data_IF_397256953980
#
_entry.id   IF_397256953980
#
_cell.length_a   1.000
_cell.length_b   1.000
_cell.length_c   1.000
_cell.angle_alpha   90.00
_cell.angle_beta   90.00
_cell.angle_gamma   90.00
#
_symmetry.space_group_name_H-M   'P 1'
#
loop_
_entity.id
_entity.type
_entity.pdbx_description
1 polymer ?
#
# COMPACT_ATOMS: atom_id res chain seq x y z
N UNK A 1 -13.86 7.86 -40.56
CA UNK A 1 -14.13 9.55 -40.28
C UNK A 1 -15.16 10.14 -39.05
N UNK A 2 -15.75 9.08 -38.10
CA UNK A 2 -16.86 8.91 -37.28
C UNK A 2 -16.95 8.48 -36.21
N UNK A 3 -15.16 8.12 -35.42
CA UNK A 3 -15.42 7.66 -34.07
C UNK A 3 -14.22 8.41 -33.02
N UNK A 4 -14.25 9.77 -34.03
CA UNK A 4 -12.89 10.80 -32.93
C UNK A 4 -13.85 12.14 -32.32
N UNK A 5 -15.38 11.87 -32.30
CA UNK A 5 -15.68 13.22 -31.21
C UNK A 5 -16.34 12.85 -29.78
N UNK A 6 -15.81 11.61 -29.61
CA UNK A 6 -16.47 11.32 -27.92
C UNK A 6 -15.65 11.05 -27.23
N UNK A 7 -14.46 11.89 -27.37
CA UNK A 7 -13.62 11.55 -26.31
C UNK A 7 -13.08 12.72 -25.76
N UNK A 8 -13.44 13.89 -26.19
CA UNK A 8 -13.29 15.40 -26.15
C UNK A 8 -13.79 15.86 -25.39
N UNK A 9 -15.29 15.35 -24.37
CA UNK A 9 -16.15 15.82 -23.88
C UNK A 9 -15.61 15.60 -22.17
N UNK A 10 -14.82 14.63 -21.66
CA UNK A 10 -14.47 14.11 -20.56
C UNK A 10 -13.43 14.92 -19.20
N UNK A 11 -12.66 15.39 -20.17
CA UNK A 11 -11.37 16.31 -19.26
C UNK A 11 -11.48 17.46 -19.46
N UNK A 12 -11.62 18.33 -18.07
CA UNK A 12 -11.92 19.37 -17.38
C UNK A 12 -10.34 19.72 -17.86
N UNK A 13 -9.97 21.11 -18.51
CA UNK A 13 -8.51 21.37 -18.14
C UNK A 13 -8.08 21.17 -16.59
N UNK A 14 -6.43 20.94 -16.34
CA UNK A 14 -6.18 21.17 -14.85
C UNK A 14 -4.47 20.70 -14.99
N UNK A 15 -3.65 22.28 -15.04
CA UNK A 15 -2.48 22.48 -15.46
C UNK A 15 -1.62 22.09 -14.35
N UNK A 16 -0.55 21.62 -15.11
CA UNK A 16 0.89 20.79 -14.54
C UNK A 16 0.92 21.92 -12.83
N UNK A 17 1.79 21.24 -11.76
CA UNK A 17 2.05 21.29 -11.10
C UNK A 17 3.56 20.95 -10.69
N UNK A 18 4.01 21.33 -10.59
CA UNK A 18 6.05 21.49 -10.32
C UNK A 18 6.13 21.10 -8.73
N UNK A 19 6.87 19.91 -8.80
CA UNK A 19 7.32 19.97 -7.07
C UNK A 19 8.02 20.95 -6.50
N UNK A 20 7.75 21.40 -5.55
CA UNK A 20 9.12 22.14 -4.91
C UNK A 20 10.42 21.25 -4.12
N UNK A 21 11.38 21.64 -4.11
CA UNK A 21 12.32 21.21 -3.39
C UNK A 21 12.69 21.28 -1.94
N UNK A 22 12.56 20.43 -1.41
CA UNK A 22 12.61 20.82 0.79
C UNK A 22 13.71 20.53 0.77
N UNK A 23 14.83 20.87 1.38
CA UNK A 23 16.13 20.93 1.72
C UNK A 23 16.18 19.77 3.15
N UNK A 24 17.16 18.40 2.95
CA UNK A 24 17.43 18.31 3.93
C UNK A 24 17.60 18.60 4.65
N UNK A 25 17.67 19.00 5.99
CA UNK A 25 18.27 19.38 7.84
C UNK A 25 16.81 18.70 8.06
N UNK A 26 17.15 17.84 8.53
CA UNK A 26 16.46 17.20 10.01
C UNK A 26 17.48 16.99 11.36
N UNK A 27 17.04 17.29 12.52
CA UNK A 27 18.10 17.05 13.75
C UNK A 27 17.75 15.60 13.75
N UNK A 28 19.05 14.78 13.93
CA UNK A 28 19.15 13.65 14.49
C UNK A 28 19.87 14.29 15.68
N UNK A 29 18.63 13.60 16.88
CA UNK A 29 18.62 13.23 17.73
C UNK A 29 17.46 13.51 19.00
N UNK A 30 17.01 12.60 19.35
CA UNK A 30 16.05 12.60 21.20
C UNK A 30 15.12 11.23 20.85
N UNK A 31 15.81 9.83 21.11
CA UNK A 31 15.23 8.97 21.36
C UNK A 31 14.06 8.83 22.74
N UNK A 32 13.16 9.00 22.02
CA UNK A 32 11.72 8.60 22.99
C UNK A 32 10.99 7.21 23.71
N UNK A 33 11.64 6.08 22.71
CA UNK A 33 11.23 4.76 22.60
C UNK A 33 12.19 4.75 23.89
N UNK A 34 13.12 5.08 24.86
CA UNK A 34 13.77 3.88 26.00
C UNK A 34 12.29 4.34 27.10
N UNK A 35 10.92 4.79 27.09
CA UNK A 35 10.51 4.98 28.48
C UNK A 35 9.62 3.48 28.36
N UNK A 36 9.17 2.28 27.32
CA UNK A 36 8.60 1.36 27.37
C UNK A 36 8.71 0.20 28.30
N UNK A 37 9.70 0.07 28.93
CA UNK A 37 10.74 -0.80 29.46
C UNK A 37 10.88 -0.86 31.04
N UNK A 38 8.94 -1.21 31.84
CA UNK A 38 8.90 -1.13 33.25
C UNK A 38 7.55 -1.19 33.57
N UNK A 39 7.31 -2.28 33.35
CA UNK A 39 6.21 -2.81 34.19
C UNK A 39 6.22 -4.39 34.14
N UNK A 40 7.13 -4.62 35.09
CA UNK A 40 6.93 -6.62 35.39
C UNK A 40 5.66 -6.74 35.75
N UNK A 41 4.79 -7.51 35.38
CA UNK A 41 3.93 -8.36 35.84
C UNK A 41 4.06 -9.93 35.56
N UNK A 42 4.50 -10.78 36.31
CA UNK A 42 4.47 -12.28 36.08
C UNK A 42 2.87 -12.93 35.81
N UNK A 43 2.88 -13.10 35.07
CA UNK A 43 1.23 -14.21 35.08
C UNK A 43 2.31 -16.17 35.45
N UNK A 44 1.34 -16.35 36.73
CA UNK A 44 1.32 -17.44 36.99
C UNK A 44 0.64 -18.92 36.11
N UNK A 45 1.27 -20.26 35.91
CA UNK A 45 0.99 -21.17 35.03
C UNK A 45 -0.06 -21.77 35.42
N UNK A 46 -1.00 -21.94 35.45
CA UNK A 46 -1.57 -23.49 35.04
C UNK A 46 -3.45 -22.96 34.60
N UNK A 47 -3.43 -23.81 33.12
CA UNK A 47 -4.47 -24.91 33.56
C UNK A 47 -5.14 -24.86 32.11
N UNK A 48 -4.64 -26.61 31.74
CA UNK A 48 -5.89 -27.10 30.54
C UNK A 48 -6.02 -26.87 29.09
N UNK A 49 -4.95 -26.83 28.05
CA UNK A 49 -5.36 -27.32 27.14
C UNK A 49 -6.48 -28.53 26.39
N UNK A 50 -7.42 -27.41 25.97
CA UNK A 50 -8.47 -28.01 25.18
C UNK A 50 -8.08 -28.41 23.82
N UNK A 51 -8.10 -29.91 23.05
CA UNK A 51 -7.57 -29.72 21.66
C UNK A 51 -8.79 -29.49 20.99
N UNK A 52 -8.75 -28.38 20.03
CA UNK A 52 -9.70 -28.46 19.44
C UNK A 52 -9.30 -28.73 18.20
N UNK A 53 -9.52 -29.37 17.08
CA UNK A 53 -9.41 -29.49 15.99
C UNK A 53 -8.53 -28.85 15.02
N UNK A 54 -7.69 -27.95 14.22
CA UNK A 54 -7.37 -27.29 13.17
C UNK A 54 -8.11 -27.52 11.93
N UNK A 55 -8.47 -26.54 11.46
CA UNK A 55 -9.21 -27.19 10.14
C UNK A 55 -7.66 -27.24 9.38
N UNK A 56 -8.07 -28.67 8.64
CA UNK A 56 -7.05 -29.27 7.73
C UNK A 56 -6.81 -28.69 6.22
N UNK A 57 -5.51 -28.37 6.31
CA UNK A 57 -4.57 -27.81 4.95
C UNK A 57 -5.67 -28.40 3.16
N UNK A 58 -6.02 -28.03 3.14
CA UNK A 58 -6.44 -28.41 1.92
C UNK A 58 -5.52 -27.63 0.45
N UNK A 59 -4.92 -28.04 -0.19
CA UNK A 59 -4.67 -28.07 -1.55
C UNK A 59 -3.63 -26.72 -1.92
N UNK A 60 -3.05 -27.83 -2.17
CA UNK A 60 -0.94 -27.16 -3.04
C UNK A 60 -1.34 -27.42 -4.27
N UNK A 61 -2.36 -28.04 -4.98
CA UNK A 61 -2.67 -28.05 -6.74
C UNK A 61 -3.29 -26.53 -7.08
N UNK A 62 -4.27 -25.98 -6.34
CA UNK A 62 -5.23 -25.07 -6.93
C UNK A 62 -4.60 -23.82 -7.15
N UNK A 63 -3.15 -23.73 -6.19
CA UNK A 63 -2.59 -22.68 -6.11
C UNK A 63 -1.38 -22.19 -7.31
N UNK A 64 -1.09 -23.31 -7.92
CA UNK A 64 -0.44 -22.84 -9.04
C UNK A 64 -1.15 -22.18 -10.37
N UNK A 65 -2.56 -22.24 -10.41
CA UNK A 65 -3.25 -22.15 -11.46
C UNK A 65 -4.03 -20.62 -11.12
N UNK A 66 -4.06 -20.32 -10.23
CA UNK A 66 -4.13 -18.83 -9.26
C UNK A 66 -3.06 -18.28 -10.01
N UNK A 67 -1.84 -18.75 -9.35
CA UNK A 67 -0.33 -18.12 -9.99
C UNK A 67 -0.17 -17.58 -11.00
N UNK A 68 -0.84 -18.32 -12.20
CA UNK A 68 -0.26 -18.37 -13.52
C UNK A 68 -1.48 -17.47 -13.89
N UNK A 69 -2.65 -17.35 -13.62
CA UNK A 69 -3.80 -16.86 -14.30
C UNK A 69 -3.72 -15.06 -14.23
N UNK A 70 -3.20 -15.17 -12.57
CA UNK A 70 -2.43 -14.02 -11.70
C UNK A 70 -1.54 -12.92 -13.02
N UNK A 71 -0.21 -14.16 -13.02
CA UNK A 71 0.99 -13.59 -14.17
C UNK A 71 0.20 -13.22 -15.25
N UNK A 72 -0.43 -14.05 -15.88
CA UNK A 72 -1.38 -13.84 -17.53
C UNK A 72 -1.72 -12.62 -17.54
N UNK A 73 -3.13 -12.50 -16.43
CA UNK A 73 -3.29 -10.84 -16.53
C UNK A 73 -2.42 -9.78 -16.13
N UNK A 74 -1.32 -9.89 -15.20
CA UNK A 74 -0.57 -8.78 -15.07
C UNK A 74 0.26 -8.35 -16.42
N UNK A 75 0.40 -9.36 -16.95
CA UNK A 75 1.75 -9.45 -18.06
C UNK A 75 0.56 -9.12 -19.46
N UNK A 76 -0.40 -9.54 -19.74
CA UNK A 76 -1.61 -8.72 -20.64
C UNK A 76 -1.23 -7.29 -20.36
N UNK A 77 -1.64 -6.73 -19.00
CA UNK A 77 -1.41 -5.65 -18.47
C UNK A 77 -0.53 -4.72 -18.85
N UNK A 78 0.68 -5.57 -18.54
CA UNK A 78 1.77 -4.64 -18.91
C UNK A 78 2.23 -4.30 -20.38
N UNK A 79 1.72 -5.28 -21.06
CA UNK A 79 2.03 -5.60 -22.61
C UNK A 79 1.02 -4.33 -23.04
N UNK A 80 -0.30 -3.97 -22.67
CA UNK A 80 -1.19 -3.14 -23.32
C UNK A 80 -0.63 -2.13 -22.27
N UNK A 81 -0.12 -1.43 -21.26
CA UNK A 81 0.79 -0.11 -20.99
C UNK A 81 1.86 0.35 -22.24
N UNK A 82 2.42 -0.78 -22.45
CA UNK A 82 3.46 -0.71 -23.40
C UNK A 82 3.60 0.08 -24.78
N UNK A 83 2.14 -0.73 -25.31
CA UNK A 83 1.33 -0.36 -26.55
C UNK A 83 0.96 1.00 -26.64
N UNK A 84 0.01 1.18 -24.88
CA UNK A 84 -0.58 2.55 -24.85
C UNK A 84 0.57 4.08 -24.98
N UNK A 85 1.64 3.27 -24.07
CA UNK A 85 3.15 4.24 -23.86
C UNK A 85 3.35 4.84 -25.17
N UNK A 86 3.99 3.68 -26.31
CA UNK A 86 4.50 4.29 -27.46
C UNK A 86 3.16 4.74 -28.53
N UNK A 87 2.20 4.89 -28.15
CA UNK A 87 0.73 5.77 -29.21
C UNK A 87 1.08 7.43 -28.51
N UNK A 88 1.12 7.32 -26.45
CA UNK A 88 1.07 8.22 -26.38
C UNK A 88 2.59 9.17 -26.57
N UNK A 89 3.31 8.60 -26.93
CA UNK A 89 4.60 9.43 -26.90
C UNK A 89 4.67 9.86 -28.72
N UNK A 90 4.20 8.91 -29.18
CA UNK A 90 4.01 9.51 -30.99
C UNK A 90 2.96 11.08 -31.01
N UNK A 91 1.83 10.86 -30.23
CA UNK A 91 0.94 11.80 -30.19
C UNK A 91 0.75 13.21 -29.14
N UNK A 92 2.14 13.23 -28.39
CA UNK A 92 2.56 13.88 -26.98
C UNK A 92 1.37 13.97 -26.31
N UNK A 93 0.63 12.80 -26.07
CA UNK A 93 -0.14 13.13 -24.92
C UNK A 93 0.27 12.88 -23.43
N UNK A 94 -0.23 13.82 -22.08
CA UNK A 94 0.42 13.05 -20.91
C UNK A 94 -1.27 12.59 -20.35
N UNK A 95 -1.54 11.39 -20.37
CA UNK A 95 -2.08 10.50 -19.67
C UNK A 95 -1.66 9.30 -18.69
N UNK A 96 -2.72 8.97 -18.01
CA UNK A 96 -2.89 7.93 -17.01
C UNK A 96 -3.04 6.70 -17.76
N UNK A 97 -1.49 5.90 -18.63
CA UNK A 97 -1.56 4.83 -19.28
C UNK A 97 -2.19 3.74 -18.63
N UNK A 98 -2.26 3.58 -17.34
CA UNK A 98 -2.13 2.35 -16.85
C UNK A 98 -3.80 2.52 -16.14
N UNK A 99 -4.67 3.64 -15.90
CA UNK A 99 -6.00 3.44 -16.53
C UNK A 99 -6.72 3.03 -17.17
N UNK A 100 -5.64 3.83 -18.28
CA UNK A 100 -6.58 3.26 -19.51
C UNK A 100 -6.83 1.59 -20.05
N UNK A 101 -5.42 1.29 -20.08
CA UNK A 101 -5.00 -0.31 -20.20
C UNK A 101 -6.03 -1.08 -18.99
N UNK A 102 -6.50 -0.55 -18.16
CA UNK A 102 -7.50 -1.23 -17.21
C UNK A 102 -8.84 -1.26 -17.81
N UNK A 103 -9.19 0.05 -18.10
CA UNK A 103 -10.43 0.54 -18.74
C UNK A 103 -10.85 -0.63 -19.79
N UNK A 104 -9.38 -0.64 -21.12
CA UNK A 104 -10.01 -1.25 -22.07
C UNK A 104 -9.89 -3.02 -21.68
N UNK A 105 -8.56 -3.33 -21.34
CA UNK A 105 -8.92 -4.57 -20.59
C UNK A 105 -10.09 -5.27 -19.67
N UNK A 106 -10.68 -4.47 -19.00
CA UNK A 106 -12.00 -4.57 -18.70
C UNK A 106 -13.50 -4.75 -19.24
N UNK A 107 -13.22 -3.80 -20.47
CA UNK A 107 -14.19 -3.94 -21.53
C UNK A 107 -13.95 -5.36 -22.71
N UNK A 108 -12.81 -6.19 -22.41
CA UNK A 108 -12.60 -6.84 -23.12
C UNK A 108 -12.99 -8.43 -22.54
N UNK A 109 -13.20 -7.90 -21.06
CA UNK A 109 -13.92 -8.64 -20.16
C UNK A 109 -12.48 -10.04 -19.62
N UNK A 110 -11.39 -9.71 -20.08
CA UNK A 110 -9.88 -10.37 -20.02
C UNK A 110 -9.80 -10.29 -18.29
N UNK A 111 -9.86 -8.73 -17.76
CA UNK A 111 -9.76 -8.51 -16.08
C UNK A 111 -11.41 -7.97 -15.16
N UNK A 112 -11.72 -9.12 -14.80
CA UNK A 112 -12.90 -9.02 -14.36
C UNK A 112 -12.75 -7.72 -13.06
N UNK A 113 -13.85 -7.34 -12.91
CA UNK A 113 -14.27 -5.97 -11.71
C UNK A 113 -13.82 -6.89 -10.40
N UNK A 114 -13.21 -6.19 -9.45
CA UNK A 114 -12.76 -6.95 -8.26
C UNK A 114 -13.58 -7.39 -7.13
N UNK A 115 -13.46 -8.33 -6.82
CA UNK A 115 -14.41 -9.35 -5.98
C UNK A 115 -14.57 -8.74 -5.20
N UNK A 116 -15.25 -8.85 -3.67
CA UNK A 116 -15.21 -8.46 -2.20
C UNK A 116 -14.07 -8.27 -2.06
N UNK A 117 -13.41 -7.67 -0.44
CA UNK A 117 -12.18 -7.27 -0.17
C UNK A 117 -11.79 -8.86 0.75
N UNK A 118 -10.68 -9.28 0.50
CA UNK A 118 -10.43 -10.35 1.37
C UNK A 118 -9.06 -9.69 2.76
N UNK A 119 -9.35 -11.06 3.55
CA UNK A 119 -8.14 -10.36 4.79
C UNK A 119 -7.32 -11.64 4.29
N UNK A 120 -5.85 -11.10 4.51
CA UNK A 120 -4.98 -12.06 4.92
C UNK A 120 -4.09 -12.09 3.59
N UNK A 121 -3.66 -13.18 2.80
CA UNK A 121 -3.28 -13.56 2.32
C UNK A 121 -4.17 -13.95 0.89
N UNK A 122 -3.46 -13.31 -0.51
CA UNK A 122 -4.46 -13.58 -2.14
C UNK A 122 -3.92 -14.67 -2.49
N UNK A 123 -4.59 -15.84 -3.04
CA UNK A 123 -4.61 -17.06 -3.43
C UNK A 123 -3.73 -16.41 -5.14
N UNK A 124 -2.73 -17.09 -5.24
CA UNK A 124 -1.77 -16.84 -6.40
C UNK A 124 -0.77 -15.42 -6.60
N UNK A 125 -0.49 -14.66 -5.35
CA UNK A 125 0.14 -13.95 -4.73
C UNK A 125 0.87 -14.37 -3.44
N UNK A 126 2.85 -14.31 -3.94
CA UNK A 126 3.77 -14.40 -3.33
C UNK A 126 4.40 -13.22 -2.73
N UNK A 127 4.56 -13.42 -1.01
CA UNK A 127 5.59 -12.29 -0.59
C UNK A 127 6.73 -12.48 -1.29
N UNK A 128 7.20 -11.09 -1.54
CA UNK A 128 8.46 -10.73 -2.69
C UNK A 128 8.01 -10.41 -4.34
N UNK A 129 6.85 -10.43 -4.12
CA UNK A 129 6.12 -10.05 -5.38
C UNK A 129 6.37 -9.29 -5.54
N UNK A 130 6.57 -8.00 -6.75
CA UNK A 130 6.85 -7.15 -7.58
C UNK A 130 5.79 -6.54 -8.32
N UNK A 131 5.85 -5.18 -8.51
CA UNK A 131 4.26 -4.87 -9.05
C UNK A 131 5.01 -3.03 -9.64
N UNK A 132 4.96 -3.00 -10.90
CA UNK A 132 5.07 -1.47 -11.22
C UNK A 132 3.74 -0.77 -11.19
N UNK A 133 2.64 -0.48 -11.10
CA UNK A 133 1.79 0.38 -10.81
C UNK A 133 0.58 -0.27 -9.71
N UNK A 134 0.16 1.22 -9.18
CA UNK A 134 -0.94 0.78 -8.10
C UNK A 134 -1.98 0.35 -8.22
N UNK A 135 -2.24 0.40 -10.06
CA UNK A 135 -3.44 -1.05 -10.54
C UNK A 135 -3.06 -1.92 -10.38
N UNK A 136 -1.42 -2.11 -10.82
CA UNK A 136 -1.06 -4.03 -10.83
C UNK A 136 -1.54 -4.60 -9.18
N UNK A 137 -2.14 -3.70 -8.29
CA UNK A 137 -1.86 -4.16 -6.87
C UNK A 137 -3.68 -4.31 -6.75
N UNK A 138 -4.41 -3.91 -7.91
CA UNK A 138 -6.05 -3.96 -7.47
C UNK A 138 -5.92 -5.49 -8.43
N UNK A 139 -5.47 -5.71 -9.31
CA UNK A 139 -5.17 -6.55 -10.52
C UNK A 139 -5.15 -7.97 -9.84
N UNK A 140 -4.02 -7.91 -8.91
CA UNK A 140 -3.66 -9.22 -8.08
C UNK A 140 -4.57 -9.35 -6.30
N UNK A 141 -5.45 -8.53 -6.83
CA UNK A 141 -6.39 -8.22 -5.41
C UNK A 141 -5.77 -8.08 -4.07
N UNK A 142 -4.85 -7.29 -4.14
CA UNK A 142 -3.58 -7.13 -3.03
C UNK A 142 -4.21 -5.51 -1.91
N UNK A 143 -4.65 -4.59 -3.26
CA UNK A 143 -5.44 -3.52 -2.65
C UNK A 143 -6.35 -2.49 -3.94
N UNK A 144 -7.20 -2.36 -3.26
CA UNK A 144 -8.30 -1.89 -3.82
C UNK A 144 -8.36 -0.59 -4.64
N UNK A 145 -7.64 0.28 -4.22
CA UNK A 145 -7.98 1.77 -3.62
C UNK A 145 -6.43 1.98 -4.58
N UNK A 146 -6.44 3.58 -5.31
CA UNK A 146 -5.17 3.12 -6.71
C UNK A 146 -4.67 4.79 -6.25
N UNK A 147 -5.19 5.24 -4.90
CA UNK A 147 -4.27 6.60 -4.53
C UNK A 147 -4.59 6.88 -2.96
N UNK A 148 -5.30 5.83 -2.68
CA UNK A 148 -4.80 5.81 -0.94
C UNK A 148 -4.00 4.77 -0.02
N UNK A 149 -3.58 5.08 0.62
CA UNK A 149 -1.95 4.39 1.20
C UNK A 149 -3.10 2.99 2.44
N UNK A 150 -4.47 3.62 2.65
CA UNK A 150 -4.69 2.30 3.25
C UNK A 150 -6.39 1.79 2.52
N UNK A 151 -5.79 0.46 2.51
CA UNK A 151 -7.43 -0.09 2.07
C UNK A 151 -8.27 -1.05 3.56
N UNK A 152 -9.70 -1.00 3.19
CA UNK A 152 -10.26 -1.30 4.51
C UNK A 152 -11.37 -1.76 3.80
N UNK A 153 -12.12 -2.78 4.42
CA UNK A 153 -13.13 -3.71 4.29
C UNK A 153 -14.39 -3.08 5.45
N UNK A 154 -15.59 -3.24 5.51
CA UNK A 154 -16.56 -3.28 6.17
C UNK A 154 -17.28 -5.13 6.37
N UNK A 155 -17.09 -5.24 8.09
CA UNK A 155 -17.85 -6.67 8.34
C UNK A 155 -17.93 -6.55 9.66
N UNK A 156 -19.52 -6.64 9.10
CA UNK A 156 -20.71 -6.23 9.92
C UNK A 156 -20.92 -4.48 10.52
N UNK A 157 -20.64 -4.81 11.66
CA UNK A 157 -20.59 -3.13 12.30
C UNK A 157 -18.92 -2.30 12.17
N UNK A 158 -18.26 -3.41 11.90
CA UNK A 158 -16.59 -2.56 11.87
C UNK A 158 -16.08 -2.48 11.01
N UNK A 159 -15.34 -1.91 10.88
CA UNK A 159 -14.01 -1.27 9.54
C UNK A 159 -13.16 -2.10 9.90
N UNK A 160 -12.18 -2.88 8.90
CA UNK A 160 -11.03 -3.54 9.51
C UNK A 160 -10.06 -3.28 8.23
N UNK A 161 -8.84 -2.64 8.26
CA UNK A 161 -8.16 -2.56 7.60
C UNK A 161 -7.36 -3.69 6.78
N UNK A 162 -7.55 -3.96 5.77
CA UNK A 162 -6.91 -5.08 4.94
C UNK A 162 -5.73 -4.63 4.07
N UNK A 163 -5.05 -3.94 3.71
CA UNK A 163 -3.94 -3.56 3.16
C UNK A 163 -3.69 -2.40 3.58
N UNK A 164 -2.65 -2.05 3.84
CA UNK A 164 -1.50 -0.88 3.57
C UNK A 164 -0.36 -0.45 2.82
N UNK A 165 -0.13 0.29 1.50
CA UNK A 165 0.86 0.26 0.86
C UNK A 165 1.83 1.77 1.53
N UNK A 166 2.92 1.22 2.56
CA UNK A 166 3.93 2.50 2.49
C UNK A 166 5.17 2.82 1.67
N UNK A 167 4.99 3.80 0.83
CA UNK A 167 5.45 4.40 -0.06
C UNK A 167 7.19 5.50 0.83
N UNK A 168 8.39 4.95 0.02
CA UNK A 168 9.63 5.84 0.31
C UNK A 168 9.43 7.35 0.23
N UNK A 169 10.03 8.18 1.11
CA UNK A 169 9.38 9.54 0.47
C UNK A 169 8.01 9.94 1.39
N UNK A 170 7.15 8.95 2.24
CA UNK A 170 6.68 9.39 3.40
C UNK A 170 7.14 9.27 4.73
N UNK A 171 6.90 10.32 5.32
CA UNK A 171 7.67 9.77 7.01
C UNK A 171 7.38 8.87 7.67
N UNK A 172 6.86 7.66 7.13
CA UNK A 172 6.86 6.39 7.41
C UNK A 172 7.97 5.61 7.68
N UNK A 173 8.62 5.56 8.51
CA UNK A 173 9.83 4.43 9.60
C UNK A 173 9.63 3.44 8.44
N UNK A 174 9.96 3.09 7.97
CA UNK A 174 10.77 1.42 6.98
C UNK A 174 11.61 1.47 7.82
N UNK A 175 11.89 0.13 8.75
CA UNK A 175 13.04 -0.11 9.46
C UNK A 175 14.43 0.48 9.27
N UNK A 176 14.52 1.13 10.47
CA UNK A 176 15.85 1.53 10.17
C UNK A 176 17.16 0.23 10.57
N UNK A 177 18.19 0.31 9.49
CA UNK A 177 19.22 0.08 10.00
C UNK A 177 19.13 -1.24 11.09
N UNK A 178 19.08 -1.94 11.57
CA UNK A 178 19.26 -3.18 13.06
C UNK A 178 18.37 -4.17 13.28
N UNK A 179 16.69 -3.73 13.22
CA UNK A 179 15.73 -4.27 12.82
C UNK A 179 15.18 -4.95 11.11
N UNK A 180 15.53 -6.01 10.64
CA UNK A 180 15.40 -6.48 9.62
C UNK A 180 13.68 -6.19 9.01
N UNK A 181 13.01 -5.37 8.95
CA UNK A 181 11.49 -5.33 8.47
C UNK A 181 10.51 -5.63 9.12
N UNK A 182 10.60 -6.48 10.49
CA UNK A 182 9.66 -6.61 11.32
C UNK A 182 8.59 -5.52 12.35
N UNK A 183 8.72 -4.84 12.43
CA UNK A 183 8.30 -3.52 12.60
C UNK A 183 7.99 -2.39 11.84
N UNK A 184 6.85 -2.00 11.58
CA UNK A 184 6.57 -0.94 10.88
C UNK A 184 5.89 0.22 11.30
N UNK A 185 6.27 1.71 11.12
CA UNK A 185 5.21 2.47 12.20
C UNK A 185 4.98 3.46 10.97
N UNK A 186 3.94 3.14 10.60
CA UNK A 186 2.32 4.00 9.38
C UNK A 186 1.84 4.95 9.74
N UNK A 187 2.19 6.12 9.12
CA UNK A 187 1.61 7.26 9.44
C UNK A 187 -0.24 7.29 9.23
N UNK A 188 -0.97 7.69 9.89
CA UNK A 188 -2.34 7.68 9.18
C UNK A 188 -3.05 8.55 7.99
N UNK A 189 -3.63 8.19 7.39
CA UNK A 189 -4.03 9.02 5.91
C UNK A 189 -4.95 10.60 6.67
N UNK A 190 -5.19 11.21 5.58
CA UNK A 190 -5.49 12.69 5.96
C UNK A 190 -4.79 13.63 6.29
N UNK A 191 -5.22 15.09 6.33
CA UNK A 191 -4.63 16.49 7.12
C UNK A 191 -3.87 16.97 5.41
N UNK A 192 -2.95 16.24 4.62
CA UNK A 192 -2.62 16.73 3.54
C UNK A 192 -2.88 16.88 1.73
N UNK A 193 -4.41 16.08 1.65
CA UNK A 193 -5.18 15.32 0.77
C UNK A 193 -5.69 16.89 -0.05
N UNK A 194 -5.39 17.38 -0.99
CA UNK A 194 -6.45 18.47 -1.68
C UNK A 194 -5.98 19.83 -1.39
N UNK A 195 -4.61 19.51 -0.09
CA UNK A 195 -4.26 21.04 -0.03
C UNK A 195 -3.48 21.87 -1.02
N UNK A 196 -4.28 23.25 -1.58
CA UNK A 196 -3.52 24.20 -2.36
C UNK A 196 -2.22 24.58 -1.99
N UNK A 197 -1.12 24.92 -2.82
CA UNK A 197 0.26 25.41 -2.44
C UNK A 197 -0.11 26.73 -1.44
N UNK A 198 0.63 26.46 -0.36
CA UNK A 198 0.55 26.93 0.70
C UNK A 198 -0.81 27.05 1.82
N UNK A 199 -0.82 26.06 1.74
CA UNK A 199 -2.08 25.78 2.92
C UNK A 199 -1.58 24.57 3.73
N UNK A 200 -1.84 25.16 5.07
CA UNK A 200 -1.40 24.44 6.12
C UNK A 200 -2.05 22.51 6.37
N UNK A 201 -1.00 22.05 6.64
CA UNK A 201 -1.51 20.73 7.00
C UNK A 201 -2.64 20.61 8.12
N UNK A 202 -4.11 19.87 7.93
CA UNK A 202 -4.95 20.36 8.94
C UNK A 202 -4.80 18.82 9.70
N UNK A 203 -5.34 18.84 10.71
CA UNK A 203 -5.67 17.58 11.76
C UNK A 203 -6.09 16.72 10.76
N UNK A 204 -5.39 15.09 11.22
CA UNK A 204 -6.46 13.86 10.74
C UNK A 204 -7.14 13.87 11.63
N UNK A 205 -8.11 13.18 11.08
CA UNK A 205 -9.10 12.57 11.68
C UNK A 205 -9.62 10.84 11.44
N UNK A 206 -9.76 10.35 12.81
CA UNK A 206 -10.24 9.24 13.31
C UNK A 206 -11.36 8.19 12.71
N UNK A 207 -11.22 8.34 11.31
CA UNK A 207 -12.22 7.99 9.82
C UNK A 207 -12.06 7.22 9.23
N UNK A 208 -12.80 6.45 8.71
CA UNK A 208 -12.41 5.75 7.17
C UNK A 208 -10.83 4.85 7.67
N UNK A 209 -9.81 4.79 7.04
CA UNK A 209 -8.90 4.16 7.07
C UNK A 209 -7.64 4.57 8.52
N UNK A 210 -7.84 5.50 9.20
CA UNK A 210 -7.31 5.58 10.16
C UNK A 210 -8.15 4.88 11.37
N UNK A 211 -9.74 4.99 10.86
CA UNK A 211 -10.29 4.06 12.04
C UNK A 211 -10.55 2.91 11.96
N UNK A 212 -10.20 2.41 10.65
CA UNK A 212 -10.23 0.42 10.29
C UNK A 212 -8.80 0.07 10.75
N UNK A 213 -7.70 1.09 10.37
CA UNK A 213 -6.46 0.49 11.26
C UNK A 213 -6.48 0.49 12.69
N UNK A 214 -7.28 1.43 13.67
CA UNK A 214 -7.48 1.20 14.70
C UNK A 214 -8.61 0.52 15.59
N UNK A 215 -9.46 0.23 14.45
CA UNK A 215 -10.33 -1.28 14.52
C UNK A 215 -9.66 -2.81 14.55
N UNK A 216 -8.69 -1.92 13.85
CA UNK A 216 -7.86 -3.62 13.49
C UNK A 216 -6.64 -4.14 14.60
N UNK A 217 -6.72 -3.00 15.62
CA UNK A 217 -5.91 -3.31 16.60
C UNK A 217 -7.01 -4.38 17.45
N UNK A 218 -8.14 -4.01 17.71
CA UNK A 218 -8.99 -5.08 18.67
C UNK A 218 -9.70 -5.95 17.77
N UNK A 219 -9.57 -5.55 16.60
CA UNK A 219 -10.02 -6.89 16.18
C UNK A 219 -8.97 -8.28 15.69
N UNK A 220 -7.73 -7.32 16.03
CA UNK A 220 -6.45 -8.54 15.42
C UNK A 220 -6.33 -9.27 14.55
N UNK A 221 -7.05 -8.44 13.21
CA UNK A 221 -6.91 -9.41 11.74
C UNK A 221 -5.62 -8.81 11.10
N UNK A 222 -5.00 -9.61 10.03
CA UNK A 222 -4.10 -9.70 9.36
C UNK A 222 -4.04 -8.27 8.04
N UNK A 223 -3.09 -7.30 8.18
CA UNK A 223 -2.92 -6.34 7.43
C UNK A 223 -1.83 -6.50 6.27
N UNK A 224 -2.32 -6.68 5.03
CA UNK A 224 -1.33 -7.08 4.06
C UNK A 224 -0.28 -5.48 3.94
N UNK A 225 0.98 -5.56 3.92
CA UNK A 225 1.72 -4.42 3.73
C UNK A 225 2.29 -4.40 2.19
N UNK A 226 2.59 -3.97 1.13
CA UNK A 226 2.88 -3.20 0.28
C UNK A 226 4.22 -2.23 0.40
N UNK A 227 5.14 -2.53 -0.02
CA UNK A 227 6.11 -1.41 0.48
C UNK A 227 6.40 -0.73 -1.03
N UNK A 228 6.54 0.49 -0.99
CA UNK A 228 6.76 1.28 -2.36
C UNK A 228 8.07 1.64 -2.59
N UNK A 229 9.18 1.44 -3.66
CA UNK A 229 10.86 2.10 -3.79
C UNK A 229 10.79 2.70 -5.07
N UNK A 230 11.42 4.08 -4.19
CA UNK A 230 11.29 4.81 -5.49
C UNK A 230 12.54 4.52 -6.48
N UNK A 231 12.59 4.35 -7.76
CA UNK A 231 13.16 3.83 -9.04
C UNK A 231 13.67 4.78 -10.01
N UNK A 232 15.61 4.90 -9.76
CA UNK A 232 16.10 5.57 -10.66
C UNK A 232 16.25 7.46 -10.24
N UNK A 233 17.39 7.74 -11.14
CA UNK A 233 17.62 9.24 -10.74
C UNK A 233 17.08 9.85 -11.63
N UNK A 234 16.99 10.87 -11.26
CA UNK A 234 15.65 12.18 -11.41
C UNK A 234 15.84 12.50 -13.36
N UNK A 235 16.29 11.67 -13.74
CA UNK A 235 16.83 12.24 -15.33
C UNK A 235 15.37 12.49 -16.32
N UNK A 236 14.52 13.67 -15.88
CA UNK A 236 13.62 14.43 -16.95
C UNK A 236 12.47 13.78 -17.35
N UNK A 237 11.79 12.82 -16.37
CA UNK A 237 10.49 12.14 -16.37
C UNK A 237 9.77 12.85 -15.48
N UNK A 238 8.24 13.19 -15.97
CA UNK A 238 7.18 14.16 -14.90
C UNK A 238 6.59 13.78 -13.90
N UNK A 239 7.11 12.29 -13.66
CA UNK A 239 6.38 11.35 -11.91
C UNK A 239 7.76 10.36 -11.93
N UNK A 240 8.41 10.60 -10.69
CA UNK A 240 8.99 9.38 -10.05
C UNK A 240 8.22 8.05 -10.21
N UNK A 241 9.17 6.77 -10.77
CA UNK A 241 8.65 5.83 -11.04
C UNK A 241 8.87 4.99 -9.65
N UNK A 242 8.29 3.66 -9.10
CA UNK A 242 7.87 3.06 -8.80
C UNK A 242 7.64 1.59 -8.26
N UNK A 243 8.47 1.01 -7.40
CA UNK A 243 8.44 -0.55 -7.57
C UNK A 243 7.51 -1.23 -6.29
N UNK A 244 6.51 -1.28 -6.04
CA UNK A 244 5.69 -2.01 -5.21
C UNK A 244 6.07 -3.63 -4.85
N UNK A 245 6.13 -4.07 -4.02
CA UNK A 245 7.00 -5.18 -3.15
C UNK A 245 6.04 -5.66 -1.86
N UNK A 246 5.47 -6.45 -2.04
CA UNK A 246 4.70 -7.39 -1.44
C UNK A 246 5.49 -8.01 -0.03
N UNK A 247 4.99 -6.82 1.26
CA UNK A 247 6.04 -7.76 1.95
C UNK A 247 5.73 -8.83 3.12
N UNK A 248 4.39 -9.01 2.62
CA UNK A 248 2.92 -9.76 3.71
C UNK A 248 2.09 -9.32 4.61
N UNK A 249 2.06 -10.44 5.53
CA UNK A 249 0.90 -10.10 6.41
C UNK A 249 1.39 -9.44 7.90
N UNK A 250 0.71 -8.25 8.31
CA UNK A 250 0.74 -8.12 9.65
C UNK A 250 0.00 -7.62 10.77
N UNK A 251 0.65 -7.55 11.57
CA UNK A 251 -0.93 -7.32 13.05
C UNK A 251 -0.76 -5.61 13.35
N UNK A 252 -1.88 -4.53 13.90
CA UNK A 252 -1.30 -3.73 14.21
C UNK A 252 -1.51 -3.70 15.77
N UNK A 253 -0.47 -3.51 16.08
CA UNK A 253 0.07 -3.56 17.93
C UNK A 253 -0.71 -2.40 18.22
N UNK A 254 -0.35 -1.20 18.02
CA UNK A 254 -0.57 0.12 18.47
C UNK A 254 -0.97 1.16 17.64
N UNK A 255 -1.42 2.47 18.06
CA UNK A 255 -1.86 3.96 17.41
C UNK A 255 -1.66 5.14 18.85
N UNK A 256 -0.74 6.03 18.63
CA UNK A 256 -0.08 6.82 19.23
C UNK A 256 -0.85 8.19 18.03
N UNK A 257 -1.53 9.26 18.70
CA UNK A 257 -1.37 10.19 18.01
C UNK A 257 -0.24 11.61 18.83
N UNK A 258 -0.03 12.43 17.65
CA UNK A 258 1.15 12.86 17.72
C UNK A 258 0.68 13.86 17.17
N UNK A 259 1.86 15.38 17.37
CA UNK A 259 1.61 16.67 16.47
C UNK A 259 3.47 16.36 15.45
N UNK A 260 2.88 17.06 14.33
CA UNK A 260 4.24 17.00 13.83
C UNK A 260 4.82 18.25 13.85
N UNK A 261 5.75 18.64 12.73
CA UNK A 261 6.49 19.79 13.15
C UNK A 261 5.56 20.93 13.08
N UNK A 262 4.55 20.79 12.70
CA UNK A 262 3.36 22.19 12.31
C UNK A 262 2.33 22.08 12.66
N UNK A 263 2.41 21.26 14.09
CA UNK A 263 1.61 21.43 15.39
C UNK A 263 0.49 20.56 14.70
N UNK A 264 0.28 20.25 13.73
CA UNK A 264 -0.78 19.20 13.10
C UNK A 264 -1.04 17.98 13.63
N UNK A 265 -2.13 17.45 14.21
CA UNK A 265 -2.14 16.59 14.70
C UNK A 265 -2.30 14.89 13.84
N UNK A 266 -1.00 14.36 13.97
CA UNK A 266 -1.18 12.73 13.17
C UNK A 266 -1.07 11.57 13.84
N UNK A 267 -1.62 10.46 13.38
CA UNK A 267 -2.01 9.30 13.60
C UNK A 267 -0.81 8.47 13.53
N UNK A 268 -0.18 7.50 14.18
CA UNK A 268 1.05 6.70 13.86
C UNK A 268 0.50 5.49 14.31
N UNK A 269 0.91 4.46 13.39
CA UNK A 269 0.45 2.94 13.84
C UNK A 269 1.60 2.48 13.86
N UNK A 270 1.43 1.25 14.63
CA UNK A 270 2.87 0.33 15.23
C UNK A 270 2.43 -0.79 14.32
N UNK A 271 2.73 -1.57 13.17
CA UNK A 271 2.56 -3.08 12.86
C UNK A 271 3.77 -3.40 13.10
N UNK A 272 3.37 -4.90 13.53
CA UNK A 272 4.21 -6.09 13.81
C UNK A 272 4.07 -7.15 12.35
N UNK A 273 5.12 -7.48 12.32
CA UNK A 273 4.91 -8.65 10.70
C UNK A 273 4.70 -9.98 11.73
N UNK A 274 3.92 -10.63 11.03
CA UNK A 274 3.51 -11.80 11.20
C UNK A 274 4.93 -13.05 11.19
N UNK A 275 5.16 -14.03 11.93
CA UNK A 275 6.66 -14.47 12.20
C UNK A 275 6.51 -15.99 11.24
N UNK A 276 7.67 -16.24 10.67
CA UNK A 276 7.71 -17.16 9.90
C UNK A 276 7.25 -17.04 8.63
N UNK A 277 7.45 -15.75 8.19
CA UNK A 277 6.92 -15.45 6.41
C UNK A 277 8.35 -15.47 6.00
N UNK A 278 8.59 -15.72 4.63
CA UNK A 278 9.96 -15.26 3.68
C UNK A 278 10.44 -14.45 4.05
N UNK A 279 11.83 -13.98 4.21
CA UNK A 279 12.08 -12.58 4.35
C UNK A 279 12.54 -11.93 2.63
N UNK A 280 11.58 -10.89 2.67
CA UNK A 280 12.02 -9.68 1.53
C UNK A 280 13.13 -9.09 1.65
N UNK A 281 13.95 -9.14 0.70
CA UNK A 281 15.53 -8.59 0.57
C UNK A 281 15.12 -7.20 -0.08
N UNK A 282 14.51 -6.70 0.43
CA UNK A 282 14.17 -4.95 0.24
C UNK A 282 15.23 -4.20 -0.34
N UNK A 283 16.58 -4.42 0.15
CA UNK A 283 18.05 -3.48 0.00
C UNK A 283 17.79 -3.89 -1.73
N UNK A 284 17.68 -4.78 -2.16
CA UNK A 284 18.43 -5.04 -3.71
C UNK A 284 16.69 -4.24 -4.63
N UNK A 285 16.00 -2.88 -4.21
CA UNK A 285 14.85 -2.76 -4.95
C UNK A 285 15.59 -1.21 -4.51
N UNK A 286 16.29 -0.17 -3.52
CA UNK A 286 16.95 0.96 -3.58
C UNK A 286 18.64 1.03 -4.54
N UNK A 287 17.52 1.59 -5.31
CA UNK A 287 18.83 1.95 -6.26
C UNK A 287 19.46 3.17 -5.48
N UNK A 288 20.89 2.85 -5.17
CA UNK A 288 21.81 4.13 -4.89
C UNK A 288 22.00 4.94 -5.58
#
# INVERSE_FOLDING_TARGET
MSELKHISSIFGNNSAMASPNLDSNFPENYPWWRKVSASKSKPSFNEKIKKNPHPKTSNSMDNNGDIEKIKEKLGLFRAKCQELCRISLEERMTCRIDFLALKELRKQGIIAKMSEPVLGSIPGVEIGDSFNYRVELMIAGLHSRNQHGIDYMKKGRKLMATCIVATEGYPDKIGGHDEEGEVLIYTGEGGMYGLKKGECPKDQKMVKGNLALKSSISVDNDVRVVRGFRCGDNLGGMNPKFTYVYDGLYKVVGCIDTRDIKSTLIFKFELRRNPRQPVVAWRTYRII
#
